data_IF_364939867990
#
_entry.id   IF_364939867990
#
_cell.length_a   1.000
_cell.length_b   1.000
_cell.length_c   1.000
_cell.angle_alpha   90.00
_cell.angle_beta   90.00
_cell.angle_gamma   90.00
#
_symmetry.space_group_name_H-M   'P 1'
#
loop_
_entity.id
_entity.type
_entity.pdbx_description
1 polymer ?
#
# COMPACT_ATOMS: atom_id res chain seq x y z
N UNK A 1 -7.88 -0.22 19.52
CA UNK A 1 -7.94 -0.22 17.72
C UNK A 1 -6.81 0.33 17.31
N UNK A 2 -5.46 -0.85 16.86
CA UNK A 2 -4.09 -0.52 16.47
C UNK A 2 -4.13 0.30 15.05
N UNK A 3 -2.89 1.01 14.76
CA UNK A 3 -3.02 1.81 13.27
C UNK A 3 -2.94 0.18 12.50
N UNK A 4 -2.41 -0.57 12.32
CA UNK A 4 -2.41 -1.73 11.78
C UNK A 4 -3.58 -2.54 11.34
N UNK A 5 -4.84 -2.35 12.74
CA UNK A 5 -6.67 -3.48 12.01
C UNK A 5 -6.94 -1.66 11.50
N UNK A 6 -6.63 -0.59 11.60
CA UNK A 6 -7.05 0.69 10.97
C UNK A 6 -7.04 0.73 9.24
N UNK A 7 -5.94 0.14 9.35
CA UNK A 7 -4.73 -0.03 7.83
C UNK A 7 -5.99 -1.06 7.23
N UNK A 8 -6.29 -2.34 7.81
CA UNK A 8 -6.65 -3.04 7.43
C UNK A 8 -8.22 -2.80 7.04
N UNK A 9 -8.77 -1.95 8.02
CA UNK A 9 -10.45 -2.22 7.75
C UNK A 9 -10.13 -0.68 6.42
N UNK A 10 -9.38 0.16 6.29
CA UNK A 10 -9.73 0.85 5.14
C UNK A 10 -9.33 0.14 3.98
N UNK A 11 -7.96 -0.64 3.87
CA UNK A 11 -7.81 -1.59 2.79
C UNK A 11 -8.92 -2.11 1.86
N UNK A 12 -9.65 -2.88 3.26
CA UNK A 12 -10.86 -3.70 2.77
C UNK A 12 -11.97 -3.11 1.97
N UNK A 13 -12.28 -1.75 2.68
CA UNK A 13 -13.16 -0.74 1.89
C UNK A 13 -12.90 -0.40 0.55
N UNK A 14 -11.41 -0.61 0.64
CA UNK A 14 -10.87 0.40 -0.61
C UNK A 14 -11.29 -0.94 -1.88
N UNK A 15 -10.66 -2.11 -1.63
CA UNK A 15 -10.43 -3.26 -1.90
C UNK A 15 -11.53 -4.44 -1.15
N UNK A 16 -12.81 -4.30 -1.46
CA UNK A 16 -13.64 -5.51 -0.87
C UNK A 16 -13.35 -6.83 -0.99
N UNK A 17 -12.36 -7.41 -2.35
CA UNK A 17 -12.26 -8.30 -2.82
C UNK A 17 -11.10 -8.73 -2.15
N UNK A 18 -9.99 -8.82 -0.84
CA UNK A 18 -8.61 -8.75 -0.84
C UNK A 18 -8.19 -10.46 -1.01
N UNK A 19 -9.28 -11.17 -0.90
CA UNK A 19 -8.70 -12.50 -1.49
C UNK A 19 -8.41 -12.96 -2.48
N UNK A 20 -9.26 -12.42 -3.37
CA UNK A 20 -9.42 -12.52 -4.58
C UNK A 20 -8.93 -11.57 -5.60
N UNK A 21 -8.16 -10.58 -5.17
CA UNK A 21 -7.34 -9.51 -6.02
C UNK A 21 -6.93 -10.34 -7.85
N UNK A 22 -7.38 -10.03 -8.82
CA UNK A 22 -6.21 -10.30 -9.55
C UNK A 22 -4.93 -10.01 -9.71
N UNK A 23 -4.03 -10.43 -10.24
CA UNK A 23 -2.71 -10.38 -10.35
C UNK A 23 -2.12 -8.99 -10.04
N UNK A 24 -2.83 -7.88 -11.06
CA UNK A 24 -2.71 -6.78 -11.26
C UNK A 24 -4.18 -5.59 -11.59
N UNK A 25 -4.45 -4.63 -11.01
CA UNK A 25 -5.45 -4.18 -11.67
C UNK A 25 -4.92 -2.20 -11.33
N UNK A 26 -6.49 -1.54 -11.27
CA UNK A 26 -5.81 -0.43 -11.27
C UNK A 26 -7.56 0.29 -10.47
N UNK A 27 -7.39 1.11 -9.61
CA UNK A 27 -8.63 1.87 -9.29
C UNK A 27 -8.53 3.17 -10.13
N UNK A 28 -9.53 4.00 -10.25
CA UNK A 28 -9.86 5.45 -11.21
C UNK A 28 -10.85 5.63 -9.79
N UNK A 29 -10.23 7.65 -9.86
CA UNK A 29 -10.81 8.65 -9.33
C UNK A 29 -11.21 9.55 -10.23
N UNK A 30 -12.06 10.44 -10.65
CA UNK A 30 -12.07 11.55 -11.76
C UNK A 30 -11.22 12.59 -11.03
N UNK A 31 -10.26 12.98 -11.98
CA UNK A 31 -9.33 14.42 -11.15
C UNK A 31 -8.28 13.95 -10.53
N UNK A 32 -7.64 12.86 -10.48
CA UNK A 32 -6.79 12.11 -9.70
C UNK A 32 -5.92 10.75 -10.51
N UNK A 33 -4.49 10.44 -9.82
CA UNK A 33 -3.81 9.59 -10.73
C UNK A 33 -4.90 8.97 -10.52
N UNK A 34 -4.62 7.40 -11.44
CA UNK A 34 -5.09 6.00 -10.90
C UNK A 34 -3.57 6.00 -10.48
N UNK A 35 -4.80 4.63 -9.31
CA UNK A 35 -3.22 3.93 -8.28
C UNK A 35 -3.53 2.34 -9.04
N UNK A 36 -2.81 2.24 -9.46
CA UNK A 36 -2.21 0.99 -9.88
C UNK A 36 -1.73 -0.32 -8.10
N UNK A 37 -2.76 -1.42 -8.32
CA UNK A 37 -2.61 -2.23 -7.36
C UNK A 37 -2.06 -3.76 -7.73
N UNK A 38 -0.98 -4.13 -7.16
CA UNK A 38 -0.06 -5.23 -7.56
C UNK A 38 -0.33 -6.31 -6.86
N UNK A 39 -0.76 -7.70 -6.92
CA UNK A 39 -0.53 -8.96 -5.88
C UNK A 39 0.76 -9.42 -6.25
N UNK A 40 2.10 -9.41 -5.35
CA UNK A 40 3.59 -9.42 -5.18
C UNK A 40 3.36 -11.10 -4.80
N UNK A 41 2.43 -11.55 -4.01
CA UNK A 41 2.63 -12.49 -3.34
C UNK A 41 1.28 -12.93 -2.31
N UNK A 42 1.02 -14.53 -2.43
CA UNK A 42 0.04 -14.92 -2.18
C UNK A 42 0.05 -16.06 -1.34
N UNK A 43 0.60 -16.55 0.02
CA UNK A 43 0.48 -17.91 0.46
C UNK A 43 0.05 -17.84 2.17
N UNK A 44 -0.80 -19.02 2.41
CA UNK A 44 -1.97 -18.98 3.49
C UNK A 44 -2.63 -17.70 3.98
N UNK A 45 -2.47 -17.13 4.95
CA UNK A 45 -3.41 -16.17 5.54
C UNK A 45 -2.73 -14.80 5.83
N UNK A 46 -1.55 -14.95 4.38
CA UNK A 46 -0.82 -13.64 4.25
C UNK A 46 -0.61 -13.14 2.86
N UNK A 47 -1.15 -12.09 2.39
CA UNK A 47 -1.25 -11.49 1.18
C UNK A 47 0.04 -10.17 1.04
N UNK A 48 0.72 -10.20 -0.06
CA UNK A 48 1.63 -8.83 0.35
C UNK A 48 1.45 -8.14 -1.42
N UNK A 49 1.21 -7.04 -1.16
CA UNK A 49 0.79 -6.30 -2.39
C UNK A 49 1.36 -5.05 -2.60
N UNK A 50 1.65 -4.33 -3.85
CA UNK A 50 1.92 -3.25 -3.95
C UNK A 50 0.43 -1.99 -4.58
N UNK A 51 0.44 -0.89 -3.16
CA UNK A 51 -0.62 0.10 -3.95
C UNK A 51 0.15 1.80 -4.76
N UNK A 52 0.42 1.90 -5.63
CA UNK A 52 1.43 2.86 -6.72
C UNK A 52 0.52 3.80 -7.68
N UNK A 53 1.01 5.32 -7.42
CA UNK A 53 0.56 6.19 -7.93
C UNK A 53 1.85 6.43 -8.89
N UNK A 54 1.95 6.59 -10.31
CA UNK A 54 3.26 7.03 -10.97
C UNK A 54 2.71 8.13 -11.97
N UNK A 55 3.42 9.43 -11.98
CA UNK A 55 3.64 10.52 -12.93
C UNK A 55 4.28 10.19 -13.81
N UNK A 56 3.60 10.16 -15.04
CA UNK A 56 4.55 10.23 -16.33
C UNK A 56 5.16 11.52 -16.37
N UNK A 57 6.77 11.40 -16.14
CA UNK A 57 7.30 12.82 -16.78
C UNK A 57 7.65 12.92 -17.96
N UNK A 58 7.78 14.46 -18.39
CA UNK A 58 8.05 14.71 -20.10
C UNK A 58 9.09 14.45 -20.45
N UNK A 59 10.13 13.41 -20.20
CA UNK A 59 11.16 12.64 -20.04
C UNK A 59 10.68 11.20 -20.93
N UNK A 60 9.74 11.04 -20.54
CA UNK A 60 9.00 9.57 -20.32
C UNK A 60 9.20 8.76 -19.63
N UNK A 61 9.63 9.29 -17.99
CA UNK A 61 10.21 8.57 -17.32
C UNK A 61 8.61 8.26 -16.73
N UNK A 62 8.41 7.27 -15.75
CA UNK A 62 7.45 7.00 -14.45
C UNK A 62 8.18 7.47 -13.12
N UNK A 63 7.24 8.31 -12.26
CA UNK A 63 8.38 8.30 -11.04
C UNK A 63 7.06 8.14 -10.05
N UNK A 64 7.10 7.39 -8.92
CA UNK A 64 6.54 7.30 -8.09
C UNK A 64 5.85 8.42 -7.10
N UNK A 65 4.83 8.28 -6.99
CA UNK A 65 4.27 9.38 -5.53
C UNK A 65 2.93 9.16 -5.63
N UNK A 66 3.00 8.17 -4.64
CA UNK A 66 3.64 7.34 -3.75
C UNK A 66 3.65 5.67 -4.30
N UNK A 67 4.42 4.83 -3.97
CA UNK A 67 4.70 3.68 -3.99
C UNK A 67 5.20 3.00 -2.95
N UNK A 68 3.90 2.44 -2.49
CA UNK A 68 3.90 1.34 -0.94
C UNK A 68 3.85 -0.35 -1.73
N UNK A 69 4.80 -1.14 -0.38
CA UNK A 69 4.46 -2.52 -0.30
C UNK A 69 4.24 -2.92 1.22
N UNK A 70 2.91 -3.76 1.26
CA UNK A 70 2.26 -3.88 2.53
C UNK A 70 2.00 -5.56 2.29
N UNK A 71 2.26 -6.05 3.84
CA UNK A 71 1.49 -7.40 3.97
C UNK A 71 0.39 -6.93 4.85
N UNK A 72 -0.80 -7.93 4.41
CA UNK A 72 -1.66 -8.13 4.37
C UNK A 72 -1.97 -9.68 5.42
N UNK A 73 -2.00 -9.75 6.54
CA UNK A 73 -2.28 -10.71 7.56
C UNK A 73 -3.44 -11.01 7.87
N UNK A 74 -4.34 -11.58 7.22
CA UNK A 74 -5.93 -11.71 7.51
C UNK A 74 -6.52 -12.84 8.67
N UNK A 75 -5.41 -13.43 9.30
CA UNK A 75 -5.70 -14.35 10.85
C UNK A 75 -6.09 -12.92 11.57
N UNK A 76 -5.26 -12.12 11.75
CA UNK A 76 -5.32 -11.27 13.11
C UNK A 76 -5.67 -9.51 12.61
N UNK A 77 -6.32 -9.77 11.19
CA UNK A 77 -7.09 -8.10 10.61
C UNK A 77 -6.18 -7.18 10.75
N UNK A 78 -4.87 -7.20 10.38
CA UNK A 78 -4.01 -6.39 10.17
C UNK A 78 -3.36 -5.99 8.96
N UNK A 79 -2.55 -4.82 8.92
CA UNK A 79 -2.13 -4.35 7.58
C UNK A 79 -0.85 -3.72 7.68
N UNK A 80 0.19 -4.21 7.45
CA UNK A 80 2.15 -3.63 8.16
C UNK A 80 2.42 -3.31 6.78
N UNK A 81 3.03 -2.06 6.69
CA UNK A 81 3.67 -1.01 5.42
C UNK A 81 5.08 -2.06 5.71
N UNK A 82 5.65 -2.39 4.31
CA UNK A 82 6.98 -3.12 3.94
C UNK A 82 7.98 -1.86 4.12
N UNK A 83 7.30 -1.24 2.38
CA UNK A 83 8.41 -0.35 2.29
C UNK A 83 7.44 0.85 2.03
N UNK A 84 8.35 1.87 1.29
CA UNK A 84 8.16 3.47 0.72
C UNK A 84 9.09 3.76 -0.27
N UNK A 85 8.26 4.38 -1.19
CA UNK A 85 9.29 5.26 -2.19
C UNK A 85 8.51 5.99 -3.06
N UNK A 86 9.20 7.41 -2.81
CA UNK A 86 8.71 8.46 -3.81
C UNK A 86 9.90 9.06 -4.65
N UNK A 87 9.39 10.24 -5.53
CA UNK A 87 10.85 10.60 -6.04
C UNK A 87 11.78 11.61 -4.93
N UNK A 88 12.16 11.47 -3.86
CA UNK A 88 12.77 11.81 -2.91
C UNK A 88 13.66 10.83 -2.50
N UNK A 89 12.82 9.30 -2.24
CA UNK A 89 13.69 8.20 -1.60
C UNK A 89 13.00 7.21 -1.31
N UNK A 90 13.59 6.21 -0.62
CA UNK A 90 12.86 4.65 -0.42
C UNK A 90 13.25 4.85 1.03
N UNK A 91 12.18 4.00 1.90
CA UNK A 91 12.55 3.56 2.95
C UNK A 91 11.88 1.91 3.38
N UNK A 92 12.61 1.52 4.14
CA UNK A 92 11.80 -0.40 4.56
C UNK A 92 11.89 -0.34 6.16
N UNK A 93 10.56 -0.63 6.48
CA UNK A 93 10.23 -1.30 7.72
C UNK A 93 11.58 -2.71 8.50
N UNK A 94 11.38 -3.47 7.21
CA UNK A 94 12.13 -4.71 7.69
C UNK A 94 13.53 -4.55 7.01
N UNK A 95 14.71 -5.43 7.85
CA UNK A 95 16.08 -5.74 6.91
C UNK A 95 15.59 -6.91 6.51
N UNK A 96 16.53 -7.78 5.37
CA UNK A 96 16.52 -8.15 4.69
C UNK A 96 16.81 -9.94 5.47
N UNK A 97 16.37 -9.69 6.79
CA UNK A 97 16.48 -11.17 7.50
C UNK A 97 15.28 -11.16 8.54
N UNK A 98 14.35 -10.09 7.89
CA UNK A 98 13.22 -9.81 8.54
C UNK A 98 13.05 -9.18 10.14
N UNK A 99 14.17 -8.64 10.56
CA UNK A 99 14.61 -8.04 11.91
C UNK A 99 13.61 -6.37 11.43
N UNK A 100 13.43 -5.76 12.60
CA UNK A 100 12.27 -4.39 12.34
C UNK A 100 13.60 -3.44 12.06
N UNK A 101 13.69 -2.81 10.90
CA UNK A 101 14.94 -1.71 10.74
C UNK A 101 14.87 -0.86 11.55
N UNK A 102 13.60 -0.13 12.38
CA UNK A 102 13.82 1.03 13.48
C UNK A 102 12.31 0.89 13.48
N UNK A 103 11.88 0.55 14.64
CA UNK A 103 10.43 0.93 15.40
C UNK A 103 9.66 2.40 15.11
N UNK A 104 10.74 3.60 14.59
CA UNK A 104 9.98 4.57 14.29
C UNK A 104 9.88 4.74 12.77
N UNK A 105 10.89 4.25 12.22
CA UNK A 105 10.29 3.68 10.77
C UNK A 105 9.46 2.89 10.61
N UNK A 106 9.28 1.91 11.12
CA UNK A 106 8.16 0.85 10.84
C UNK A 106 6.29 1.56 11.24
N UNK A 107 6.52 2.70 12.46
CA UNK A 107 5.30 3.63 13.01
C UNK A 107 5.12 4.42 11.64
N UNK A 108 5.91 5.19 11.33
CA UNK A 108 5.82 6.35 10.36
C UNK A 108 5.25 5.96 9.25
N UNK A 109 5.80 4.67 8.37
CA UNK A 109 5.06 4.26 6.90
C UNK A 109 3.85 3.32 7.49
N UNK A 110 3.45 3.28 8.64
CA UNK A 110 2.22 2.34 8.66
C UNK A 110 1.42 3.74 9.58
N UNK A 111 1.40 4.85 9.75
CA UNK A 111 0.78 6.14 9.78
C UNK A 111 0.67 6.61 8.26
N UNK A 112 1.99 6.75 7.76
CA UNK A 112 1.72 7.50 6.40
C UNK A 112 0.15 6.69 5.31
N UNK A 113 0.65 5.34 5.41
CA UNK A 113 -0.45 4.25 4.81
C UNK A 113 -2.00 4.72 5.70
N UNK A 114 -1.87 5.23 6.77
CA UNK A 114 -3.33 4.91 7.26
C UNK A 114 -3.61 6.30 6.59
N UNK A 115 -2.90 7.59 6.12
CA UNK A 115 -3.47 8.74 5.63
C UNK A 115 -3.59 8.47 4.58
N UNK A 116 -2.79 7.75 4.00
CA UNK A 116 -3.02 7.72 2.60
C UNK A 116 -4.28 7.04 1.86
N UNK A 117 -4.86 5.53 2.60
CA UNK A 117 -5.13 5.12 2.78
C UNK A 117 -7.03 5.68 2.68
N UNK A 118 -6.72 6.91 3.59
CA UNK A 118 -8.19 7.62 4.58
C UNK A 118 -8.25 8.21 3.14
N UNK A 119 -7.31 8.91 2.21
CA UNK A 119 -7.16 10.04 1.00
C UNK A 119 -7.99 8.97 -0.25
N UNK A 120 -7.07 8.22 -0.57
CA UNK A 120 -7.87 7.41 -1.52
C UNK A 120 -9.47 7.08 -1.62
N UNK A 121 -9.72 6.35 -0.34
CA UNK A 121 -11.12 6.39 -0.12
C UNK A 121 -11.98 7.92 -0.01
N UNK A 122 -11.37 8.87 0.50
CA UNK A 122 -12.21 10.46 -0.03
C UNK A 122 -11.91 11.09 -1.16
N UNK A 123 -11.24 10.38 -2.08
CA UNK A 123 -11.03 10.54 -3.87
C UNK A 123 -12.15 9.90 -4.68
N UNK A 124 -12.61 8.35 -3.71
CA UNK A 124 -13.74 7.88 -4.22
C UNK A 124 -12.98 7.05 -5.27
N UNK A 125 -11.78 6.15 -5.17
CA UNK A 125 -10.83 5.30 -5.85
C UNK A 125 -11.88 4.10 -6.03
N UNK A 126 -12.26 3.42 -7.20
CA UNK A 126 -13.11 2.39 -7.10
C UNK A 126 -12.38 1.34 -8.48
N UNK A 127 -12.40 0.06 -9.02
CA UNK A 127 -11.97 -0.99 -9.80
C UNK A 127 -13.13 -0.47 -10.86
#
# INVERSE_FOLDING_TARGET
MTVQQQNFERLQQLLPNLRTLPPAMKLKAPGFMDLNVDVLAKRGQKLVIALSHYYKHSSGDMIPDPDMTMAVYFANSTVEALSYQDCFGYRRAYREDMSVESPAIQQELNRFLAFWLRNLLSQGHSA
#
